data_IF_458827121737
#
_entry.id   IF_458827121737
#
_cell.length_a   1.000
_cell.length_b   1.000
_cell.length_c   1.000
_cell.angle_alpha   90.00
_cell.angle_beta   90.00
_cell.angle_gamma   90.00
#
_symmetry.space_group_name_H-M   'P 1'
#
loop_
_entity.id
_entity.type
_entity.pdbx_description
1 polymer ?
#
# COMPACT_ATOMS: atom_id res chain seq x y z
N UNK A 1 -16.12 -18.71 -7.02
CA UNK A 1 -16.51 -17.11 -7.18
C UNK A 1 -15.29 -16.22 -6.98
N UNK A 2 -15.85 -15.06 -7.73
CA UNK A 2 -14.62 -14.11 -7.64
C UNK A 2 -14.09 -13.50 -6.35
N UNK A 3 -13.06 -13.03 -5.45
CA UNK A 3 -12.72 -12.91 -4.97
C UNK A 3 -13.15 -11.10 -4.48
N UNK A 4 -13.33 -10.62 -5.83
CA UNK A 4 -13.84 -8.86 -5.81
C UNK A 4 -14.99 -8.96 -6.23
N UNK A 5 -16.01 -8.12 -5.68
CA UNK A 5 -17.29 -7.68 -5.91
C UNK A 5 -17.15 -7.10 -7.33
N UNK A 6 -16.36 -6.62 -7.94
CA UNK A 6 -16.49 -5.70 -9.15
C UNK A 6 -14.99 -6.21 -9.74
N UNK A 7 -15.44 -6.32 -11.23
CA UNK A 7 -14.28 -5.76 -12.03
C UNK A 7 -13.84 -5.13 -11.76
N UNK A 8 -14.25 -3.49 -11.90
CA UNK A 8 -13.78 -2.43 -11.38
C UNK A 8 -13.63 -1.85 -10.55
N UNK A 9 -12.72 -1.23 -10.05
CA UNK A 9 -12.25 -1.03 -8.36
C UNK A 9 -12.12 0.38 -8.22
N UNK A 10 -12.37 1.23 -7.15
CA UNK A 10 -12.40 2.56 -6.89
C UNK A 10 -11.13 2.60 -5.71
N UNK A 11 -10.53 3.37 -5.32
CA UNK A 11 -9.87 3.90 -4.12
C UNK A 11 -9.40 5.00 -3.84
N UNK A 12 -9.92 5.16 -2.42
CA UNK A 12 -10.00 6.36 -2.01
C UNK A 12 -8.27 6.25 -0.91
N UNK A 13 -7.49 7.79 -1.26
CA UNK A 13 -6.16 7.87 -0.82
C UNK A 13 -6.40 8.51 0.52
N UNK A 14 -5.30 7.32 1.24
CA UNK A 14 -5.58 7.45 2.69
C UNK A 14 -4.09 7.24 3.27
N UNK A 15 -3.29 8.00 2.35
CA UNK A 15 -2.09 8.24 3.03
C UNK A 15 -1.75 8.90 4.57
N UNK A 16 -0.82 8.76 5.57
CA UNK A 16 -1.02 9.92 6.62
C UNK A 16 0.45 9.98 7.01
N UNK A 17 1.40 10.31 6.02
CA UNK A 17 2.90 10.80 6.52
C UNK A 17 3.05 11.84 6.73
N UNK A 18 4.24 12.32 7.17
CA UNK A 18 4.72 13.52 8.16
C UNK A 18 5.16 14.16 6.46
N UNK A 19 5.10 15.51 6.72
CA UNK A 19 5.84 16.61 5.65
C UNK A 19 7.10 17.01 6.73
N UNK A 20 8.00 17.79 5.91
CA UNK A 20 9.57 18.27 6.88
C UNK A 20 8.94 19.41 7.08
N UNK A 21 7.94 19.94 7.19
CA UNK A 21 7.62 20.92 7.95
C UNK A 21 6.80 20.39 9.36
N UNK A 22 6.85 19.04 9.49
CA UNK A 22 6.97 18.26 10.49
C UNK A 22 5.13 18.32 10.60
N UNK A 23 4.07 18.86 9.76
CA UNK A 23 2.74 18.62 9.80
C UNK A 23 2.44 17.17 8.96
N UNK A 24 1.27 16.11 9.19
CA UNK A 24 0.65 15.32 8.90
C UNK A 24 -0.04 15.55 8.12
N UNK A 25 -0.08 14.85 6.65
CA UNK A 25 -1.12 15.10 5.92
C UNK A 25 -1.87 13.76 5.89
N UNK A 26 -2.79 13.67 6.03
CA UNK A 26 -4.08 13.41 6.51
C UNK A 26 -5.23 13.16 5.11
N UNK A 27 -4.70 12.28 4.12
CA UNK A 27 -5.60 12.76 3.52
C UNK A 27 -7.04 12.20 3.54
N UNK A 28 -7.41 11.46 4.03
CA UNK A 28 -8.79 10.84 4.76
C UNK A 28 -9.41 11.98 4.67
N UNK A 29 -8.63 12.91 5.96
CA UNK A 29 -9.53 13.90 5.99
C UNK A 29 -9.19 14.79 5.27
N UNK A 30 -8.07 15.25 4.40
CA UNK A 30 -8.16 16.71 3.34
C UNK A 30 -9.24 16.44 2.33
N UNK A 31 -9.45 15.28 2.24
CA UNK A 31 -10.69 15.09 1.15
C UNK A 31 -12.00 15.08 1.87
N UNK A 32 -12.20 14.95 2.76
CA UNK A 32 -13.35 14.48 3.97
C UNK A 32 -14.00 13.51 3.65
N UNK A 33 -13.29 12.53 3.08
CA UNK A 33 -13.66 11.55 3.20
C UNK A 33 -14.50 10.40 4.53
N UNK A 34 -13.44 10.86 5.30
CA UNK A 34 -13.67 10.39 6.77
C UNK A 34 -15.28 10.89 7.62
N UNK A 35 -15.60 12.39 6.65
CA UNK A 35 -16.64 13.15 7.27
C UNK A 35 -18.53 12.24 5.81
N UNK A 36 -17.98 12.00 4.89
CA UNK A 36 -18.73 11.41 3.73
C UNK A 36 -18.80 9.90 3.18
N UNK A 37 -18.09 9.60 3.86
CA UNK A 37 -17.43 7.78 3.34
C UNK A 37 -18.90 7.38 2.59
N UNK A 38 -20.10 7.27 3.82
CA UNK A 38 -21.42 6.55 3.43
C UNK A 38 -21.97 7.04 1.83
N UNK A 39 -21.80 8.65 1.72
CA UNK A 39 -22.21 9.26 0.31
C UNK A 39 -21.48 8.88 -0.95
N UNK A 40 -19.78 8.77 -0.68
CA UNK A 40 -18.83 8.14 -1.38
C UNK A 40 -19.16 6.94 -1.94
N UNK A 41 -19.23 5.74 -0.94
CA UNK A 41 -19.24 4.35 -1.48
C UNK A 41 -20.81 4.10 -2.12
N UNK A 42 -21.69 5.27 -2.02
CA UNK A 42 -23.05 4.96 -2.73
C UNK A 42 -22.88 5.00 -3.73
N UNK A 43 -22.55 6.65 -4.26
CA UNK A 43 -21.81 7.06 -5.26
C UNK A 43 -21.13 5.99 -6.64
N UNK A 44 -19.92 5.07 -5.83
CA UNK A 44 -19.46 4.04 -6.54
C UNK A 44 -20.74 2.70 -6.93
N UNK A 45 -21.59 2.10 -5.61
CA UNK A 45 -22.02 1.60 -5.93
C UNK A 45 -23.37 1.54 -6.91
N UNK A 46 -23.92 3.25 -7.05
CA UNK A 46 -24.91 3.43 -8.32
C UNK A 46 -24.04 3.40 -9.67
N UNK A 47 -22.61 3.27 -9.61
CA UNK A 47 -21.41 3.03 -11.14
C UNK A 47 -21.61 1.58 -11.27
N UNK A 48 -22.12 0.50 -10.32
CA UNK A 48 -21.20 -0.98 -9.85
C UNK A 48 -20.35 -1.37 -9.81
N UNK A 49 -19.82 -0.11 -9.43
CA UNK A 49 -18.56 -0.20 -7.99
C UNK A 49 -18.86 -0.58 -7.28
N UNK A 50 -18.45 -1.84 -6.79
CA UNK A 50 -18.58 -2.31 -5.56
C UNK A 50 -17.35 -3.07 -4.65
N UNK A 51 -15.98 -3.11 -5.01
CA UNK A 51 -14.53 -3.10 -4.73
C UNK A 51 -14.48 -2.15 -4.23
N UNK A 52 -13.50 -1.57 -3.36
CA UNK A 52 -13.04 -0.27 -2.96
C UNK A 52 -11.58 -0.38 -2.11
N UNK A 53 -10.52 0.34 -1.92
CA UNK A 53 -9.46 0.46 -1.34
C UNK A 53 -9.61 1.65 -0.47
N UNK A 54 -9.32 1.90 0.86
CA UNK A 54 -9.64 2.17 1.97
C UNK A 54 -8.63 2.17 2.60
N UNK A 55 -8.60 3.47 3.86
CA UNK A 55 -7.26 2.80 5.01
C UNK A 55 -7.47 3.22 6.24
N UNK A 56 -6.90 2.56 7.67
CA UNK A 56 -7.08 3.07 8.43
C UNK A 56 -5.93 3.86 8.72
N UNK A 57 -6.61 5.07 9.97
CA UNK A 57 -5.82 6.01 10.52
C UNK A 57 -4.78 5.65 11.73
N UNK A 58 -3.74 4.41 11.41
CA UNK A 58 -3.16 4.05 12.67
C UNK A 58 -3.05 5.17 13.91
N UNK A 59 -2.00 6.56 13.45
CA UNK A 59 -2.22 7.06 14.32
C UNK A 59 -2.99 7.98 15.10
N UNK A 60 -4.10 8.15 14.47
CA UNK A 60 -5.44 8.15 15.56
C UNK A 60 -6.31 7.12 16.32
N UNK A 61 -6.17 5.73 15.64
CA UNK A 61 -6.50 4.66 16.44
C UNK A 61 -5.64 4.46 17.83
N UNK A 62 -4.42 4.45 17.48
CA UNK A 62 -3.42 4.34 18.84
C UNK A 62 -2.46 5.23 19.48
N UNK A 63 -3.61 6.00 20.49
CA UNK A 63 -2.98 7.66 20.72
C UNK A 63 -2.15 6.73 21.76
N UNK A 64 -1.87 6.11 22.50
CA UNK A 64 -1.32 5.85 23.45
C UNK A 64 -1.19 4.09 23.33
N UNK A 65 0.18 3.50 23.11
CA UNK A 65 0.11 2.31 23.07
C UNK A 65 -0.76 1.36 23.63
N UNK A 66 -0.86 0.54 23.28
CA UNK A 66 -1.92 -0.41 23.47
C UNK A 66 -3.55 -0.13 23.47
N UNK A 67 -3.49 1.40 23.33
CA UNK A 67 -5.23 1.86 23.45
C UNK A 67 -5.43 1.99 21.98
N UNK A 68 -6.61 1.92 22.03
CA UNK A 68 -7.07 1.99 20.21
C UNK A 68 -8.50 2.57 20.76
N UNK A 69 -8.39 3.61 19.95
CA UNK A 69 -9.73 4.17 19.86
C UNK A 69 -10.55 4.48 18.02
N UNK A 70 -11.73 3.69 18.12
CA UNK A 70 -11.91 3.26 16.72
C UNK A 70 -12.86 4.70 16.17
N UNK A 71 -12.85 5.34 16.96
CA UNK A 71 -13.91 6.54 16.21
C UNK A 71 -13.49 7.22 15.46
N UNK A 72 -12.30 7.01 14.65
CA UNK A 72 -11.92 7.73 13.17
C UNK A 72 -12.31 6.40 12.02
N UNK A 73 -12.44 5.10 12.17
CA UNK A 73 -12.72 3.99 11.36
C UNK A 73 -13.74 3.65 11.90
N UNK A 74 -15.07 3.12 12.43
CA UNK A 74 -16.14 2.58 12.70
C UNK A 74 -17.08 3.62 11.97
N UNK A 75 -16.84 4.55 11.44
CA UNK A 75 -17.59 5.78 10.75
C UNK A 75 -17.51 4.89 9.21
N UNK A 76 -16.04 4.99 8.90
CA UNK A 76 -16.06 3.99 7.74
C UNK A 76 -16.21 2.67 7.30
N UNK A 77 -16.14 1.69 8.34
CA UNK A 77 -16.50 0.72 8.09
C UNK A 77 -17.97 0.07 8.30
N UNK A 78 -18.84 1.00 8.88
CA UNK A 78 -20.10 1.11 9.18
C UNK A 78 -20.93 1.75 7.41
N UNK A 79 -19.84 2.62 7.21
CA UNK A 79 -20.37 3.07 5.77
C UNK A 79 -20.75 2.27 4.73
N UNK A 80 -19.36 1.34 4.79
CA UNK A 80 -18.85 0.07 3.46
C UNK A 80 -20.25 -1.03 3.93
N UNK A 81 -20.52 -1.23 5.56
CA UNK A 81 -21.45 -2.34 5.38
C UNK A 81 -22.87 -2.12 5.10
N UNK A 82 -23.19 -0.49 5.21
CA UNK A 82 -24.56 0.06 4.88
C UNK A 82 -24.81 0.22 3.55
N UNK A 83 -23.80 0.65 2.70
CA UNK A 83 -23.63 0.66 1.00
C UNK A 83 -23.83 -1.09 0.37
N UNK A 84 -23.38 -1.84 1.11
CA UNK A 84 -22.60 -3.54 0.58
C UNK A 84 -21.82 -3.40 -0.37
N UNK A 85 -20.43 -2.19 0.33
CA UNK A 85 -19.49 -1.86 -0.62
C UNK A 85 -18.28 -3.16 0.08
N UNK A 86 -17.85 -3.87 -0.38
CA UNK A 86 -16.32 -4.35 -0.49
C UNK A 86 -15.25 -3.65 -0.10
N UNK A 87 -14.17 -3.97 1.26
CA UNK A 87 -13.43 -2.63 1.33
C UNK A 87 -11.98 -3.43 1.29
N UNK A 88 -10.66 -3.42 0.76
CA UNK A 88 -9.32 -3.72 0.93
C UNK A 88 -8.94 -2.72 1.65
N UNK A 89 -8.66 -3.18 2.99
CA UNK A 89 -8.43 -2.09 4.13
C UNK A 89 -6.83 -2.22 4.21
N UNK A 90 -6.33 -1.11 4.22
CA UNK A 90 -4.98 -0.29 4.06
C UNK A 90 -4.72 -0.27 5.78
N UNK A 91 -3.86 -0.78 6.29
CA UNK A 91 -3.52 -0.92 7.76
C UNK A 91 -2.61 -0.07 7.90
N UNK A 92 -1.34 0.33 7.20
CA UNK A 92 -0.47 1.02 7.35
C UNK A 92 -0.48 1.59 5.71
N UNK A 93 -0.23 3.27 5.45
CA UNK A 93 -0.31 3.64 4.18
C UNK A 93 0.05 5.31 4.66
N UNK A 94 1.75 4.75 5.14
CA UNK A 94 2.98 5.88 5.25
C UNK A 94 2.97 6.77 6.28
N UNK A 95 2.08 6.23 7.54
CA UNK A 95 1.94 6.95 9.15
C UNK A 95 1.55 5.76 10.09
N UNK A 96 2.10 6.59 10.97
CA UNK A 96 2.36 5.51 12.29
C UNK A 96 2.31 6.92 13.58
N UNK A 97 1.83 6.18 14.62
CA UNK A 97 1.78 6.61 15.86
C UNK A 97 3.30 7.51 16.26
N UNK A 98 2.89 8.66 16.62
CA UNK A 98 3.97 9.74 16.62
C UNK A 98 5.28 9.30 17.76
N UNK A 99 5.03 8.79 18.84
CA UNK A 99 5.59 7.83 19.76
C UNK A 99 6.45 6.88 19.40
N UNK A 100 5.87 6.04 18.28
CA UNK A 100 6.92 4.91 17.97
C UNK A 100 7.94 5.25 17.14
N UNK A 101 9.14 4.68 17.23
CA UNK A 101 10.41 4.96 16.87
C UNK A 101 10.24 3.65 15.55
N UNK A 102 10.67 3.90 14.61
CA UNK A 102 10.34 3.36 12.91
C UNK A 102 11.44 1.80 12.76
N UNK A 103 12.54 2.83 13.61
CA UNK A 103 14.17 1.56 13.33
C UNK A 103 14.15 0.73 14.42
N UNK A 104 12.85 1.07 15.61
CA UNK A 104 12.87 0.06 16.73
C UNK A 104 12.19 -1.61 16.54
N UNK A 105 12.45 -2.64 17.60
CA UNK A 105 11.76 -3.77 17.03
C UNK A 105 10.36 -3.85 18.12
N UNK A 106 9.83 -2.76 18.84
CA UNK A 106 8.92 -2.23 19.16
C UNK A 106 7.81 -1.78 17.88
N UNK A 107 8.52 -1.39 16.89
CA UNK A 107 7.62 -1.27 15.50
C UNK A 107 7.22 -1.82 15.12
N UNK A 108 7.49 -3.10 15.20
CA UNK A 108 7.19 -4.57 14.31
C UNK A 108 5.94 -5.05 15.08
N UNK A 109 6.32 -4.92 16.73
CA UNK A 109 5.24 -5.32 17.60
C UNK A 109 3.94 -4.60 17.82
N UNK A 110 4.26 -3.18 18.03
CA UNK A 110 3.36 -2.83 17.91
C UNK A 110 2.24 -2.71 16.61
N UNK A 111 2.86 -2.73 15.29
CA UNK A 111 2.33 -2.99 14.48
C UNK A 111 1.39 -4.51 14.32
N UNK A 112 1.55 -5.46 14.87
CA UNK A 112 1.53 -6.58 14.75
C UNK A 112 0.07 -6.58 15.72
N UNK A 113 0.38 -6.03 16.90
CA UNK A 113 -0.68 -6.17 17.80
C UNK A 113 -1.83 -4.97 17.32
N UNK A 114 -1.35 -3.85 16.87
CA UNK A 114 -2.31 -3.38 15.86
C UNK A 114 -3.33 -3.96 15.05
N UNK A 115 -2.27 -4.71 13.86
CA UNK A 115 -3.28 -5.44 12.89
C UNK A 115 -3.96 -6.22 13.72
N UNK A 116 -3.82 -7.21 14.69
CA UNK A 116 -4.69 -8.15 15.42
C UNK A 116 -6.33 -7.06 15.72
N UNK A 117 -5.60 -6.03 16.52
CA UNK A 117 -6.83 -5.27 17.41
C UNK A 117 -7.97 -4.73 15.90
N UNK A 118 -7.18 -3.93 14.75
CA UNK A 118 -7.80 -3.83 13.87
C UNK A 118 -8.92 -5.17 13.39
N UNK A 119 -8.40 -6.35 12.90
CA UNK A 119 -8.82 -7.83 12.15
C UNK A 119 -9.92 -8.24 13.41
N UNK A 120 -9.40 -8.09 14.70
CA UNK A 120 -11.02 -8.40 15.84
C UNK A 120 -11.89 -7.13 15.33
N UNK A 121 -11.69 -6.11 15.38
CA UNK A 121 -12.87 -5.30 15.44
C UNK A 121 -13.55 -5.64 14.21
N UNK A 122 -13.18 -5.87 13.21
CA UNK A 122 -13.43 -5.68 11.47
C UNK A 122 -14.17 -7.45 11.49
N UNK A 123 -13.72 -8.35 12.56
CA UNK A 123 -14.18 -9.79 12.69
C UNK A 123 -15.93 -9.68 13.26
N UNK A 124 -15.67 -9.09 14.46
CA UNK A 124 -16.47 -8.68 15.33
C UNK A 124 -17.84 -7.61 14.59
N UNK A 125 -17.86 -7.28 13.73
CA UNK A 125 -18.72 -6.26 13.71
C UNK A 125 -18.87 -6.74 11.79
N UNK A 126 -18.49 -7.57 11.20
CA UNK A 126 -18.92 -8.23 9.88
C UNK A 126 -18.43 -9.95 9.66
N UNK A 127 -19.35 -11.02 9.40
CA UNK A 127 -19.08 -12.05 8.63
C UNK A 127 -18.35 -12.16 7.33
N UNK A 128 -18.07 -10.87 6.84
CA UNK A 128 -17.43 -11.08 5.32
C UNK A 128 -16.23 -11.58 5.75
N UNK A 129 -15.80 -11.57 4.73
CA UNK A 129 -13.86 -11.89 4.33
C UNK A 129 -13.34 -10.59 4.18
N UNK A 130 -12.77 -10.65 5.16
CA UNK A 130 -11.89 -9.11 4.88
C UNK A 130 -10.47 -9.32 3.86
N UNK A 131 -10.27 -8.20 3.42
CA UNK A 131 -9.27 -8.08 2.38
C UNK A 131 -8.28 -6.74 3.40
N UNK A 132 -7.34 -6.98 2.86
CA UNK A 132 -6.17 -6.25 4.09
C UNK A 132 -4.77 -6.06 3.42
N UNK A 133 -4.36 -4.80 2.73
CA UNK A 133 -2.71 -4.44 2.74
C UNK A 133 -2.48 -4.04 3.92
N UNK A 134 -1.37 -4.77 4.30
CA UNK A 134 -0.59 -4.75 5.81
C UNK A 134 0.02 -3.19 5.28
N UNK A 135 1.24 -3.15 4.73
CA UNK A 135 1.74 -1.46 4.49
C UNK A 135 1.71 -1.44 3.26
N UNK A 136 1.27 -0.41 2.57
CA UNK A 136 1.32 -0.19 1.14
C UNK A 136 2.72 0.64 0.51
N UNK A 137 2.72 -0.31 -0.39
CA UNK A 137 4.28 0.12 -1.41
C UNK A 137 5.61 -0.52 -0.48
N UNK A 138 6.01 -1.20 0.40
CA UNK A 138 7.24 -1.51 0.99
C UNK A 138 8.61 -0.56 0.20
N UNK A 139 8.45 -0.51 -1.22
CA UNK A 139 9.36 -0.15 -1.80
C UNK A 139 9.71 1.33 -1.82
N UNK A 140 8.37 1.83 -2.28
CA UNK A 140 8.51 3.69 -2.44
C UNK A 140 8.79 4.03 -1.65
N UNK A 141 7.63 3.39 0.20
CA UNK A 141 8.00 3.79 1.36
C UNK A 141 9.28 4.05 1.90
N UNK A 142 10.19 2.62 1.17
CA UNK A 142 11.74 2.85 1.63
C UNK A 142 12.19 3.65 1.10
N UNK A 143 12.08 3.76 -0.11
CA UNK A 143 12.59 4.57 -1.29
C UNK A 143 12.79 6.10 -0.51
N UNK A 144 11.83 6.68 -0.28
CA UNK A 144 11.22 8.31 -0.38
C UNK A 144 11.30 8.53 1.17
N UNK A 145 10.79 7.76 2.14
CA UNK A 145 11.53 7.72 3.10
C UNK A 145 12.90 7.93 4.05
N UNK A 146 13.43 6.54 3.36
CA UNK A 146 15.13 6.48 4.14
C UNK A 146 16.12 6.55 2.99
N UNK A 147 15.55 6.78 1.60
CA UNK A 147 16.87 7.07 0.70
C UNK A 147 16.66 8.45 0.35
N UNK A 148 15.59 8.84 -0.09
CA UNK A 148 15.31 10.14 -0.48
C UNK A 148 15.16 11.20 1.10
N UNK A 149 14.76 10.93 2.25
CA UNK A 149 13.79 11.81 2.91
C UNK A 149 12.93 12.28 2.50
N UNK A 150 11.51 12.50 1.52
CA UNK A 150 10.66 12.98 1.46
C UNK A 150 9.78 13.13 2.01
N UNK A 151 9.72 12.26 2.74
CA UNK A 151 8.30 11.79 4.12
C UNK A 151 9.14 10.87 5.23
N UNK A 152 8.20 11.11 6.18
CA UNK A 152 8.80 10.43 7.48
C UNK A 152 9.35 8.50 7.36
N UNK A 153 10.32 7.93 7.88
CA UNK A 153 11.49 9.32 9.06
C UNK A 153 12.64 9.99 8.27
N UNK A 154 12.12 10.80 7.37
CA UNK A 154 13.30 11.54 6.85
C UNK A 154 14.50 11.22 6.75
N UNK A 155 14.92 10.19 6.40
CA UNK A 155 16.58 9.23 6.67
C UNK A 155 16.73 9.49 5.05
N UNK A 156 18.18 9.31 5.09
CA UNK A 156 18.67 9.47 3.72
C UNK A 156 19.91 8.02 3.87
N UNK A 157 20.09 7.47 2.33
CA UNK A 157 20.52 6.33 2.55
C UNK A 157 20.78 4.71 3.35
N UNK A 158 19.50 5.10 3.78
CA UNK A 158 18.95 3.65 5.16
C UNK A 158 17.29 3.06 4.52
N UNK A 159 17.28 3.01 2.90
CA UNK A 159 16.43 2.71 2.20
C UNK A 159 16.07 0.81 2.47
N UNK A 160 17.48 0.40 2.18
CA UNK A 160 17.35 -1.40 2.66
C UNK A 160 17.05 -1.51 3.63
N UNK A 161 17.38 -0.48 5.19
CA UNK A 161 17.38 -1.19 6.14
C UNK A 161 15.62 -1.12 6.99
N UNK A 162 14.72 -0.07 6.26
CA UNK A 162 13.48 0.52 5.82
C UNK A 162 12.55 -0.58 5.57
N UNK A 163 13.36 -0.99 3.90
CA UNK A 163 12.79 -2.03 3.67
C UNK A 163 12.50 -3.35 4.39
N UNK A 164 13.56 -3.81 5.17
CA UNK A 164 13.48 -5.05 5.92
C UNK A 164 12.64 -4.73 6.99
N UNK A 165 12.50 -3.71 7.60
CA UNK A 165 11.98 -3.43 9.35
C UNK A 165 10.23 -3.59 8.82
N UNK A 166 10.02 -2.61 6.91
CA UNK A 166 8.97 -3.02 6.78
C UNK A 166 8.09 -4.10 6.02
N UNK A 167 9.05 -5.02 6.06
CA UNK A 167 8.90 -6.12 5.20
C UNK A 167 9.07 -7.36 6.71
N UNK A 168 9.43 -7.00 7.58
CA UNK A 168 8.73 -7.74 9.23
C UNK A 168 7.83 -7.59 9.54
N UNK A 169 7.50 -6.15 9.70
CA UNK A 169 6.15 -5.73 10.47
C UNK A 169 5.26 -6.27 9.53
N UNK A 170 5.28 -6.37 8.03
CA UNK A 170 4.28 -6.56 7.26
C UNK A 170 3.85 -8.36 7.14
N UNK A 171 4.57 -8.95 7.49
CA UNK A 171 5.06 -10.81 7.84
C UNK A 171 4.36 -10.65 9.29
N UNK A 172 4.24 -9.57 10.15
CA UNK A 172 4.06 -9.70 11.72
C UNK A 172 2.42 -9.25 11.88
N UNK A 173 2.39 -8.60 10.63
CA UNK A 173 0.99 -8.04 10.60
C UNK A 173 -0.06 -9.11 10.09
N UNK A 174 0.36 -10.03 9.23
CA UNK A 174 -0.11 -10.64 8.43
C UNK A 174 -0.39 -12.32 9.67
N UNK A 175 -0.20 -12.05 10.18
CA UNK A 175 0.08 -14.10 11.30
C UNK A 175 -0.65 -12.94 12.10
N UNK A 176 -0.58 -11.96 12.86
CA UNK A 176 -1.64 -11.35 13.67
C UNK A 176 -3.09 -11.50 12.78
N UNK A 177 -3.02 -10.40 11.70
CA UNK A 177 -4.58 -10.64 10.82
C UNK A 177 -5.01 -12.42 10.92
N UNK A 178 -4.29 -12.82 10.46
CA UNK A 178 -4.62 -14.91 10.06
C UNK A 178 -4.88 -15.27 11.49
N UNK A 179 -4.17 -14.65 12.81
CA UNK A 179 -4.80 -15.49 14.16
C UNK A 179 -5.92 -15.20 14.39
N UNK A 180 -6.56 -14.09 13.83
CA UNK A 180 -8.09 -13.61 14.00
C UNK A 180 -9.44 -14.46 12.63
N UNK A 181 -9.12 -13.85 11.87
CA UNK A 181 -9.48 -14.77 10.78
C UNK A 181 -8.29 -14.94 9.90
N UNK A 182 -8.49 -16.38 9.33
CA UNK A 182 -8.14 -17.76 8.67
C UNK A 182 -8.29 -17.43 7.27
N UNK A 183 -9.46 -16.91 7.17
CA UNK A 183 -10.61 -16.44 5.58
C UNK A 183 -9.64 -15.05 5.29
N UNK A 184 -9.16 -13.95 5.97
CA UNK A 184 -8.67 -12.89 5.35
C UNK A 184 -7.81 -13.15 3.94
N UNK A 185 -8.19 -12.46 3.44
CA UNK A 185 -7.30 -12.17 2.30
C UNK A 185 -6.20 -11.36 2.38
N UNK A 186 -4.76 -11.28 1.52
CA UNK A 186 -4.13 -10.56 1.67
C UNK A 186 -3.73 -9.65 0.59
N UNK A 187 -3.60 -8.75 0.40
CA UNK A 187 -3.29 -7.58 -0.86
C UNK A 187 -1.64 -7.28 -1.12
N UNK A 188 -0.85 -7.41 -1.40
CA UNK A 188 0.52 -6.31 -1.51
C UNK A 188 0.29 -5.64 -2.79
N UNK A 189 0.44 -4.45 -1.99
CA UNK A 189 0.46 -3.53 -3.41
C UNK A 189 2.10 -3.11 -2.92
N UNK A 190 2.44 -2.56 -4.68
CA UNK A 190 3.61 -2.25 -5.02
C UNK A 190 3.71 -1.39 -6.24
N UNK A 191 4.29 -0.43 -6.30
CA UNK A 191 4.62 0.55 -7.66
C UNK A 191 5.23 -0.26 -8.56
N UNK A 192 4.30 -0.33 -9.90
CA UNK A 192 5.15 -0.78 -11.28
C UNK A 192 6.42 0.63 -11.69
N UNK A 193 6.94 0.25 -12.03
CA UNK A 193 7.96 1.22 -12.56
C UNK A 193 8.54 0.73 -14.07
N UNK A 194 8.91 1.63 -15.36
CA UNK A 194 10.10 1.27 -16.20
C UNK A 194 10.89 2.02 -16.44
N UNK A 195 11.75 2.21 -16.59
CA UNK A 195 13.22 2.80 -16.15
C UNK A 195 13.85 1.81 -17.39
N UNK A 196 14.24 3.18 -18.58
CA UNK A 196 15.03 2.91 -19.90
C UNK A 196 15.94 3.59 -19.15
N UNK A 197 17.44 3.01 -19.97
CA UNK A 197 18.93 3.94 -20.05
C UNK A 197 19.16 5.00 -21.38
N UNK A 198 19.55 5.59 -20.53
CA UNK A 198 19.34 7.14 -21.43
C UNK A 198 20.87 6.72 -22.53
N UNK A 199 21.90 6.11 -22.58
CA UNK A 199 22.59 5.53 -23.08
C UNK A 199 22.24 3.91 -23.61
N UNK A 200 23.51 3.91 -24.84
CA UNK A 200 23.83 2.09 -25.17
C UNK A 200 24.94 1.83 -24.64
N UNK A 201 25.54 2.45 -22.85
CA UNK A 201 26.59 1.75 -22.40
C UNK A 201 26.30 0.46 -21.72
N UNK A 202 26.70 -0.53 -21.87
CA UNK A 202 26.45 -2.14 -21.15
C UNK A 202 26.10 -1.47 -19.54
N UNK A 203 27.04 -0.15 -18.99
CA UNK A 203 27.53 -0.65 -17.56
C UNK A 203 25.67 0.33 -17.42
N UNK A 204 25.69 0.93 -17.83
CA UNK A 204 24.16 1.87 -17.93
C UNK A 204 23.19 0.90 -17.82
N UNK A 205 22.87 -0.07 -18.84
CA UNK A 205 21.57 -0.88 -19.42
C UNK A 205 21.92 -1.91 -18.17
N UNK A 206 22.92 -2.39 -17.41
CA UNK A 206 23.16 -3.06 -16.41
C UNK A 206 22.77 -2.23 -14.88
N UNK A 207 23.42 -1.04 -14.71
CA UNK A 207 22.15 -0.28 -13.65
C UNK A 207 21.07 -0.33 -13.25
N UNK A 208 20.49 0.19 -15.41
CA UNK A 208 18.54 -0.01 -15.42
C UNK A 208 18.19 -0.75 -15.15
N UNK A 209 18.68 -2.00 -15.37
CA UNK A 209 17.97 -3.62 -15.10
C UNK A 209 17.99 -3.72 -13.74
N UNK A 210 18.59 -3.27 -12.91
CA UNK A 210 19.23 -4.01 -11.37
C UNK A 210 18.59 -3.25 -10.73
N UNK A 211 17.60 -1.81 -11.27
CA UNK A 211 16.92 -0.65 -10.75
C UNK A 211 15.75 -0.80 -10.95
N UNK A 212 15.06 -1.17 -11.99
CA UNK A 212 14.13 -2.00 -12.67
C UNK A 212 13.48 -3.19 -11.82
N UNK A 213 14.44 -3.78 -11.71
CA UNK A 213 14.30 -5.21 -11.09
C UNK A 213 13.85 -5.37 -9.65
N UNK A 214 14.68 -4.20 -8.63
CA UNK A 214 14.56 -3.74 -6.98
C UNK A 214 13.05 -3.73 -6.81
N UNK A 215 12.03 -3.68 -7.83
CA UNK A 215 10.62 -3.11 -7.44
C UNK A 215 10.35 -4.57 -7.17
N UNK A 216 10.55 -5.62 -7.71
CA UNK A 216 9.93 -6.54 -6.89
C UNK A 216 10.59 -7.01 -5.50
N UNK A 217 11.27 -6.79 -4.90
CA UNK A 217 12.42 -7.57 -3.43
C UNK A 217 11.22 -7.03 -2.38
N UNK A 218 10.31 -6.54 -2.58
CA UNK A 218 9.44 -6.54 -1.17
C UNK A 218 8.88 -7.47 -1.54
N UNK A 219 7.99 -7.88 -2.27
CA UNK A 219 7.43 -9.36 -2.59
C UNK A 219 8.49 -10.60 -2.58
N UNK A 220 9.19 -10.68 -3.24
CA UNK A 220 10.86 -11.81 -2.86
C UNK A 220 10.83 -11.68 -1.23
N UNK A 221 10.90 -10.72 -0.56
CA UNK A 221 11.06 -10.81 0.94
C UNK A 221 9.86 -11.27 1.23
N UNK A 222 8.83 -10.96 1.00
CA UNK A 222 7.53 -11.13 1.53
C UNK A 222 7.15 -12.52 1.56
N UNK A 223 7.40 -13.44 -0.12
CA UNK A 223 7.45 -14.88 -0.18
C UNK A 223 8.44 -15.72 0.09
N UNK A 224 9.39 -14.90 0.86
CA UNK A 224 11.11 -15.85 1.39
C UNK A 224 11.72 -15.96 0.24
N UNK A 225 11.67 -15.38 -1.03
CA UNK A 225 12.48 -16.03 -2.13
C UNK A 225 13.96 -15.00 -1.73
N UNK A 226 14.15 -14.06 -1.16
CA UNK A 226 15.02 -13.05 -0.18
C UNK A 226 14.94 -13.07 0.73
N UNK A 227 16.09 -13.01 1.43
CA UNK A 227 16.05 -12.99 3.28
C UNK A 227 15.32 -13.81 3.81
N UNK A 228 15.16 -15.05 3.61
CA UNK A 228 14.57 -16.19 4.39
C UNK A 228 14.39 -16.15 5.75
N UNK A 229 15.48 -16.09 6.44
CA UNK A 229 15.58 -15.38 7.75
C UNK A 229 14.70 -14.70 8.55
N UNK A 230 13.69 -13.76 6.92
CA UNK A 230 12.83 -13.17 8.02
C UNK A 230 11.62 -13.88 7.93
N UNK A 231 11.22 -14.89 7.61
CA UNK A 231 10.25 -15.68 7.89
C UNK A 231 9.04 -15.32 7.19
N UNK A 232 9.46 -14.77 5.86
CA UNK A 232 8.66 -14.67 4.36
C UNK A 232 7.92 -16.26 3.89
N UNK A 233 6.77 -16.48 3.41
CA UNK A 233 5.96 -17.46 2.90
C UNK A 233 5.50 -17.14 1.68
N UNK A 234 5.06 -17.88 0.75
CA UNK A 234 5.13 -17.82 -0.20
C UNK A 234 3.16 -17.35 -0.42
N UNK A 235 2.74 -17.89 0.61
CA UNK A 235 0.92 -17.92 1.14
C UNK A 235 0.85 -16.16 1.65
N UNK A 236 2.16 -15.38 1.78
CA UNK A 236 2.05 -13.80 2.04
C UNK A 236 1.75 -12.91 0.86
N UNK A 237 2.17 -13.63 -0.43
CA UNK A 237 1.89 -13.37 -1.53
C UNK A 237 0.41 -13.73 -2.64
N UNK A 238 -0.59 -13.58 -1.46
CA UNK A 238 -2.06 -14.16 -2.04
C UNK A 238 -2.57 -13.37 -2.99
N UNK A 239 -2.46 -11.77 -3.17
CA UNK A 239 -3.18 -11.04 -3.98
C UNK A 239 -2.26 -10.16 -4.39
N UNK A 240 -1.56 -10.06 -5.53
CA UNK A 240 -0.67 -8.67 -6.43
C UNK A 240 -1.19 -7.65 -6.50
N UNK A 241 -0.72 -6.24 -5.58
CA UNK A 241 -1.40 -5.39 -5.76
C UNK A 241 -0.09 -4.54 -6.74
N UNK A 242 -1.00 -3.82 -7.63
CA UNK A 242 -0.25 -2.92 -8.53
C UNK A 242 -0.93 -0.95 -8.46
N UNK A 243 0.43 -0.17 -7.61
CA UNK A 243 0.03 1.00 -7.31
C UNK A 243 0.74 1.32 -9.24
N UNK A 244 0.10 2.03 -10.25
CA UNK A 244 0.65 2.83 -11.54
C UNK A 244 0.09 3.88 -11.74
N UNK A 245 1.31 5.01 -12.12
CA UNK A 245 0.98 6.10 -12.18
C UNK A 245 1.44 6.65 -13.65
N UNK A 246 1.16 7.06 -14.48
CA UNK A 246 1.41 7.59 -16.14
C UNK A 246 3.13 8.21 -15.99
N UNK A 247 3.55 8.79 -14.47
CA UNK A 247 5.14 9.30 -14.39
C UNK A 247 5.41 8.19 -13.96
N UNK A 248 5.37 7.07 -13.74
CA UNK A 248 6.11 5.54 -13.35
C UNK A 248 7.27 5.23 -13.99
N UNK A 249 7.06 5.53 -15.62
CA UNK A 249 8.04 5.81 -16.81
C UNK A 249 9.67 6.67 -16.88
N UNK A 250 10.34 6.55 -16.88
CA UNK A 250 11.52 7.71 -16.93
C UNK A 250 12.58 7.48 -17.54
N UNK A 251 13.47 8.07 -18.36
CA UNK A 251 14.88 8.03 -18.70
C UNK A 251 15.38 7.91 -17.06
N UNK A 252 16.48 6.97 -17.24
CA UNK A 252 17.64 6.62 -16.09
C UNK A 252 18.29 8.06 -16.08
N UNK A 253 17.86 8.68 -14.48
CA UNK A 253 18.48 10.21 -14.46
C UNK A 253 17.97 11.47 -15.38
N UNK A 254 17.27 11.09 -16.16
CA UNK A 254 16.37 11.91 -16.85
C UNK A 254 14.61 11.91 -16.45
N UNK A 255 14.16 13.05 -17.60
CA UNK A 255 12.66 13.32 -17.44
C UNK A 255 11.43 11.64 -17.31
N UNK A 256 10.51 12.06 -17.36
CA UNK A 256 9.51 11.34 -17.43
C UNK A 256 9.17 11.19 -18.91
N UNK A 257 8.83 9.83 -19.04
CA UNK A 257 8.71 8.99 -20.72
C UNK A 257 7.19 9.54 -20.93
N UNK A 258 6.84 10.37 -21.75
CA UNK A 258 5.81 10.80 -22.13
C UNK A 258 4.83 9.84 -23.30
N UNK A 259 3.64 9.67 -23.48
CA UNK A 259 3.04 9.00 -24.56
C UNK A 259 3.54 9.42 -25.92
N UNK A 260 3.75 8.47 -26.59
CA UNK A 260 4.16 8.99 -27.94
C UNK A 260 5.79 7.89 -27.77
N UNK A 261 6.87 8.44 -26.59
CA UNK A 261 7.47 7.73 -26.67
C UNK A 261 7.95 6.95 -27.08
N UNK A 262 9.48 6.22 -28.03
CA UNK A 262 9.22 4.86 -28.42
C UNK A 262 9.65 3.84 -27.62
N UNK A 263 9.82 4.26 -26.17
CA UNK A 263 9.71 2.86 -25.19
C UNK A 263 8.73 3.46 -23.97
N UNK A 264 7.98 4.34 -24.40
CA UNK A 264 6.45 4.12 -23.73
C UNK A 264 5.50 2.80 -23.44
N UNK A 265 5.49 2.75 -22.11
CA UNK A 265 4.73 1.10 -22.20
C UNK A 265 3.39 1.78 -21.82
N UNK A 266 2.11 2.08 -22.30
CA UNK A 266 0.93 2.39 -21.78
C UNK A 266 0.62 0.89 -21.08
N UNK A 267 0.32 1.57 -19.65
CA UNK A 267 -0.35 0.73 -18.97
C UNK A 267 -1.73 0.02 -19.22
N UNK A 268 -2.16 -1.25 -18.94
CA UNK A 268 -3.33 -1.46 -19.71
C UNK A 268 -4.58 -0.72 -19.18
N UNK A 269 -4.40 0.62 -19.12
CA UNK A 269 -5.70 1.04 -18.50
C UNK A 269 -6.65 1.04 -20.23
N UNK A 270 -8.01 0.28 -19.55
CA UNK A 270 -9.02 -0.06 -20.61
C UNK A 270 -9.12 1.45 -21.11
N UNK A 271 -8.95 1.30 -22.40
CA UNK A 271 -9.47 3.16 -23.16
C UNK A 271 -9.07 3.14 -24.39
N UNK A 272 -7.20 2.38 -24.39
CA UNK A 272 -6.61 2.61 -25.87
C UNK A 272 -7.13 1.69 -27.77
N UNK A 273 -8.66 2.17 -27.53
CA UNK A 273 -8.42 1.00 -28.92
C UNK A 273 -7.59 1.82 -30.17
N UNK A 274 -6.82 1.08 -30.72
CA UNK A 274 -6.99 1.20 -32.41
C UNK A 274 -5.69 2.23 -32.79
N UNK A 275 -4.69 1.80 -32.69
CA UNK A 275 -3.80 1.95 -33.97
C UNK A 275 -3.05 1.40 -34.28
N UNK A 276 -3.21 0.00 -34.45
CA UNK A 276 -2.61 -1.01 -35.77
C UNK A 276 -3.37 -0.89 -36.55
N UNK A 277 -3.04 -0.19 -37.62
CA UNK A 277 -3.29 -0.45 -39.33
C UNK A 277 -2.73 0.86 -39.55
N UNK A 278 -1.15 0.37 -40.18
CA UNK A 278 -0.50 0.84 -41.93
C UNK A 278 0.81 0.19 -41.83
#
# INVERSE_FOLDING_TARGET
MSVFKSFFQAGFECSTHRRHDSRRLDLTASTYHDIHALADYQILADLDIRTVRDGLRWHLIEPTPGRYDWSSFLPLLRAAQASGTQVIWDLCHYGWPDDLEIWSPAFVERFAAFAQAAAQLIHDESDAIPLYVPVNEISFFAWAGADKGYINPFATGRGVELKLQLARAAIAGIEAVWSIDRRARIVQTEPVINIVPASADPAEIGAVRDYTLAQYQSWDLLCGRLRPDLGGRPEYLDIVGVNYYWNNQWVHHGEPIAPGHPHYRPGDSAGGREQSAR
#
